data_IF_396531901250
#
_entry.id   IF_396531901250
#
_cell.length_a   1.000
_cell.length_b   1.000
_cell.length_c   1.000
_cell.angle_alpha   90.00
_cell.angle_beta   90.00
_cell.angle_gamma   90.00
#
_symmetry.space_group_name_H-M   'P 1'
#
loop_
_entity.id
_entity.type
_entity.pdbx_description
1 polymer ?
#
# COMPACT_ATOMS: atom_id res chain seq x y z
N UNK A 1 -18.85 56.44 -53.25
CA UNK A 1 -18.75 55.26 -53.06
C UNK A 1 -19.29 54.93 -51.50
N UNK A 2 -20.06 53.42 -51.23
CA UNK A 2 -20.26 53.51 -50.00
C UNK A 2 -19.55 52.07 -49.57
N UNK A 3 -18.88 52.03 -48.59
CA UNK A 3 -18.15 50.79 -47.83
C UNK A 3 -19.41 50.46 -46.48
N UNK A 4 -19.25 48.96 -46.74
CA UNK A 4 -20.37 47.98 -46.10
C UNK A 4 -19.59 47.74 -45.30
N UNK A 5 -19.39 47.88 -44.45
CA UNK A 5 -19.25 46.94 -42.51
C UNK A 5 -19.96 45.89 -42.41
N UNK A 6 -19.67 44.64 -42.60
CA UNK A 6 -20.08 43.71 -42.16
C UNK A 6 -19.66 42.97 -40.91
N UNK A 7 -20.36 42.89 -40.14
CA UNK A 7 -19.86 42.52 -38.66
C UNK A 7 -19.98 41.38 -38.59
N UNK A 8 -19.00 40.35 -38.71
CA UNK A 8 -18.72 38.68 -38.16
C UNK A 8 -18.87 38.81 -36.56
N UNK A 9 -20.20 38.48 -36.09
CA UNK A 9 -20.41 37.80 -34.90
C UNK A 9 -20.14 36.02 -34.25
N UNK A 10 -18.91 36.07 -34.27
CA UNK A 10 -17.90 34.92 -33.48
C UNK A 10 -18.88 34.33 -32.63
N UNK A 11 -19.64 33.45 -32.73
CA UNK A 11 -20.58 32.54 -31.76
C UNK A 11 -19.70 31.42 -31.17
N UNK A 12 -18.21 31.50 -29.73
CA UNK A 12 -17.90 30.99 -29.13
C UNK A 12 -18.37 29.88 -28.86
N UNK A 13 -18.63 28.94 -29.02
CA UNK A 13 -19.53 27.66 -28.03
C UNK A 13 -18.60 26.93 -27.42
N UNK A 14 -18.44 27.24 -26.00
CA UNK A 14 -18.21 26.80 -24.91
C UNK A 14 -18.72 25.68 -24.61
N UNK A 15 -17.33 24.42 -25.18
CA UNK A 15 -17.67 23.20 -24.69
C UNK A 15 -17.34 23.03 -23.29
N UNK A 16 -18.21 22.84 -22.45
CA UNK A 16 -18.18 22.24 -21.18
C UNK A 16 -17.96 20.52 -20.98
N UNK A 17 -16.61 20.13 -20.89
CA UNK A 17 -16.57 18.50 -20.99
C UNK A 17 -17.15 17.99 -19.98
N UNK A 18 -18.24 17.61 -20.02
CA UNK A 18 -19.25 16.91 -19.12
C UNK A 18 -18.03 15.65 -18.70
N UNK A 19 -17.64 15.90 -17.48
CA UNK A 19 -16.75 14.51 -16.59
C UNK A 19 -17.90 13.49 -16.82
N UNK A 20 -17.97 12.73 -18.31
CA UNK A 20 -18.16 11.16 -17.62
C UNK A 20 -17.73 10.31 -17.01
N UNK A 21 -18.19 10.08 -15.99
CA UNK A 21 -17.63 8.65 -14.87
C UNK A 21 -17.18 7.69 -15.69
N UNK A 22 -16.72 7.27 -16.46
CA UNK A 22 -16.24 6.50 -17.06
C UNK A 22 -16.73 4.66 -16.79
N UNK A 23 -17.92 3.89 -16.74
CA UNK A 23 -18.30 3.23 -15.94
C UNK A 23 -17.15 2.00 -16.96
N UNK A 24 -16.80 1.36 -16.36
CA UNK A 24 -15.99 0.21 -16.52
C UNK A 24 -16.49 -1.00 -16.08
N UNK A 25 -17.22 -1.61 -15.47
CA UNK A 25 -18.00 -2.47 -15.35
C UNK A 25 -19.39 -2.53 -15.48
N UNK A 26 -20.41 -3.64 -16.30
CA UNK A 26 -22.21 -3.83 -16.09
C UNK A 26 -21.89 -5.15 -15.47
N UNK A 27 -22.86 -5.18 -14.75
CA UNK A 27 -22.83 -6.46 -13.63
C UNK A 27 -24.18 -6.84 -14.29
N UNK A 28 -24.76 -7.84 -14.91
CA UNK A 28 -26.25 -8.41 -15.31
C UNK A 28 -26.53 -9.46 -14.53
N UNK A 29 -27.48 -9.45 -13.75
CA UNK A 29 -28.07 -10.71 -13.56
C UNK A 29 -28.40 -11.98 -14.16
N UNK A 30 -27.91 -13.05 -14.21
CA UNK A 30 -28.15 -13.99 -15.01
C UNK A 30 -29.78 -14.42 -15.26
N UNK A 31 -30.50 -14.17 -14.68
CA UNK A 31 -32.06 -13.84 -15.75
C UNK A 31 -32.17 -12.29 -16.69
N UNK A 32 -30.81 -11.91 -16.20
CA UNK A 32 -31.40 -10.62 -17.30
C UNK A 32 -32.16 -9.61 -16.87
N UNK A 33 -32.79 -9.64 -15.64
CA UNK A 33 -33.80 -8.86 -14.70
C UNK A 33 -33.14 -7.27 -14.53
N UNK A 34 -31.98 -7.53 -14.32
CA UNK A 34 -31.23 -6.26 -13.64
C UNK A 34 -29.75 -6.20 -14.02
N UNK A 35 -29.54 -4.68 -14.03
CA UNK A 35 -28.28 -4.37 -15.37
C UNK A 35 -27.83 -3.03 -13.69
N UNK A 36 -25.97 -2.89 -13.31
CA UNK A 36 -25.69 -2.35 -12.59
C UNK A 36 -24.47 -1.73 -13.23
N UNK A 37 -24.22 -0.92 -14.08
CA UNK A 37 -23.52 -0.32 -14.34
C UNK A 37 -22.63 0.73 -13.30
N UNK A 38 -21.17 0.77 -13.31
CA UNK A 38 -20.21 1.82 -12.03
C UNK A 38 -19.11 1.29 -13.01
N UNK A 39 -18.08 1.75 -11.67
CA UNK A 39 -16.48 1.36 -11.87
C UNK A 39 -16.47 0.63 -10.55
N UNK A 40 -15.38 -0.39 -11.18
CA UNK A 40 -15.37 -1.65 -9.95
C UNK A 40 -14.23 -0.93 -9.18
N UNK A 41 -14.55 -0.95 -7.73
CA UNK A 41 -13.75 -0.81 -6.71
C UNK A 41 -13.24 -1.82 -5.61
N UNK A 42 -13.37 -3.19 -6.29
CA UNK A 42 -12.79 -4.01 -6.00
C UNK A 42 -13.37 -5.19 -6.24
N UNK A 43 -13.16 -6.50 -6.28
CA UNK A 43 -13.63 -7.84 -6.29
C UNK A 43 -12.79 -9.16 -5.46
N UNK A 44 -12.90 -9.43 -4.34
CA UNK A 44 -12.80 -10.25 -3.61
C UNK A 44 -13.00 -11.73 -3.46
N UNK A 45 -13.24 -12.10 -4.96
CA UNK A 45 -13.28 -13.88 -5.50
C UNK A 45 -14.76 -14.09 -4.89
N UNK A 46 -15.90 -13.54 -4.34
CA UNK A 46 -17.25 -13.40 -3.91
C UNK A 46 -17.46 -12.17 -4.02
N UNK A 47 -17.60 -11.19 -3.49
CA UNK A 47 -18.10 -9.78 -3.91
C UNK A 47 -17.89 -8.90 -4.78
N UNK A 48 -18.62 -8.18 -5.62
CA UNK A 48 -18.35 -7.06 -6.60
C UNK A 48 -18.24 -5.56 -5.71
N UNK A 49 -17.14 -4.90 -5.37
CA UNK A 49 -17.62 -3.43 -4.99
C UNK A 49 -17.47 -2.24 -6.22
N UNK A 50 -18.76 -1.97 -6.01
CA UNK A 50 -19.36 -1.26 -8.03
C UNK A 50 -19.38 0.39 -6.98
N UNK A 51 -18.72 1.21 -7.36
CA UNK A 51 -19.32 2.59 -8.02
C UNK A 51 -20.51 3.10 -8.36
N UNK A 52 -21.64 2.99 -8.24
CA UNK A 52 -22.84 3.42 -8.91
C UNK A 52 -23.21 5.05 -8.84
N UNK A 53 -23.98 5.64 -9.24
CA UNK A 53 -24.59 6.84 -9.73
C UNK A 53 -25.67 7.14 -8.24
N UNK A 54 -25.85 6.03 -7.72
CA UNK A 54 -26.52 5.75 -6.26
C UNK A 54 -25.89 5.49 -5.18
N UNK A 55 -24.25 5.59 -5.62
CA UNK A 55 -23.56 5.23 -4.42
C UNK A 55 -22.79 3.55 -4.19
N UNK A 56 -22.14 3.41 -3.23
CA UNK A 56 -21.18 2.12 -3.45
C UNK A 56 -22.23 1.03 -2.93
N UNK A 57 -22.41 -0.19 -4.02
CA UNK A 57 -22.42 -1.49 -3.96
C UNK A 57 -21.74 -2.43 -3.89
N UNK A 58 -22.10 -3.60 -2.64
CA UNK A 58 -21.36 -4.84 -2.65
C UNK A 58 -22.54 -5.50 -3.80
N UNK A 59 -22.28 -6.83 -4.26
CA UNK A 59 -23.04 -7.36 -5.12
C UNK A 59 -22.44 -9.01 -5.27
N UNK A 60 -23.34 -9.69 -4.69
CA UNK A 60 -22.16 -11.07 -4.89
C UNK A 60 -22.38 -11.87 -6.26
N UNK A 61 -20.96 -11.94 -6.59
CA UNK A 61 -21.02 -12.30 -7.73
C UNK A 61 -21.19 -13.95 -8.16
N UNK A 62 -21.62 -14.56 -7.64
CA UNK A 62 -22.80 -15.77 -8.21
C UNK A 62 -23.58 -15.45 -8.83
N UNK A 63 -24.43 -14.25 -8.47
CA UNK A 63 -25.66 -14.21 -9.03
C UNK A 63 -25.92 -13.04 -10.44
N UNK A 64 -24.65 -12.76 -10.42
CA UNK A 64 -23.96 -11.98 -12.07
C UNK A 64 -23.19 -12.30 -12.76
N UNK A 65 -23.10 -11.78 -14.08
CA UNK A 65 -22.27 -11.55 -14.63
C UNK A 65 -21.57 -10.72 -15.02
N UNK A 66 -20.06 -10.26 -15.23
CA UNK A 66 -19.45 -8.93 -15.27
C UNK A 66 -19.05 -8.53 -16.86
N UNK A 67 -19.64 -7.84 -17.78
CA UNK A 67 -19.18 -7.40 -18.46
C UNK A 67 -18.11 -5.85 -18.55
N UNK A 68 -17.07 -5.59 -19.79
CA UNK A 68 -16.81 -4.39 -19.54
C UNK A 68 -15.07 -4.31 -19.10
N UNK A 69 -14.38 -3.68 -19.50
CA UNK A 69 -13.08 -3.86 -19.06
C UNK A 69 -12.22 -3.74 -17.48
N UNK A 70 -12.86 -3.58 -16.76
CA UNK A 70 -13.00 -3.17 -15.38
C UNK A 70 -13.23 -4.54 -14.98
N UNK A 71 -13.88 -5.83 -15.37
CA UNK A 71 -14.23 -6.69 -15.13
C UNK A 71 -12.90 -7.85 -14.78
N UNK A 72 -13.00 -8.37 -13.52
CA UNK A 72 -12.02 -9.32 -12.82
C UNK A 72 -11.52 -10.49 -13.74
N UNK A 73 -10.77 -10.68 -14.30
CA UNK A 73 -10.31 -11.85 -15.15
C UNK A 73 -10.28 -12.94 -14.36
N UNK A 74 -11.96 -13.49 -14.32
CA UNK A 74 -11.74 -15.16 -13.67
C UNK A 74 -11.12 -15.85 -14.54
N UNK A 75 -10.87 -15.81 -15.36
CA UNK A 75 -10.38 -16.82 -16.28
C UNK A 75 -8.84 -16.53 -16.10
N UNK A 76 -7.97 -15.90 -15.79
CA UNK A 76 -6.53 -15.50 -15.36
C UNK A 76 -6.23 -16.74 -14.73
N UNK A 77 -5.25 -17.15 -15.02
CA UNK A 77 -4.10 -18.12 -14.51
C UNK A 77 -3.78 -18.38 -13.24
N UNK A 78 -3.41 -16.85 -12.60
CA UNK A 78 -3.12 -16.61 -11.65
C UNK A 78 -3.05 -15.25 -10.88
N UNK A 79 -3.48 -15.10 -9.92
CA UNK A 79 -3.28 -13.34 -9.45
C UNK A 79 -2.06 -13.41 -8.72
N UNK A 80 -1.95 -11.68 -9.25
CA UNK A 80 -0.55 -11.07 -9.18
C UNK A 80 -0.54 -10.24 -7.76
N UNK A 81 0.38 -9.99 -7.03
CA UNK A 81 0.17 -9.01 -6.01
C UNK A 81 1.55 -8.44 -6.06
N UNK A 82 1.91 -7.26 -5.64
CA UNK A 82 3.35 -6.25 -5.79
C UNK A 82 3.19 -5.11 -4.58
N UNK A 83 3.47 -5.43 -3.68
CA UNK A 83 4.06 -5.26 -2.22
C UNK A 83 5.27 -4.25 -2.32
N UNK A 84 5.27 -3.22 -1.56
CA UNK A 84 6.66 -2.37 -1.33
C UNK A 84 6.30 -1.79 -0.17
N UNK A 85 7.57 -0.74 0.22
CA UNK A 85 7.72 -0.33 1.00
C UNK A 85 8.92 -0.35 2.23
N UNK A 86 8.61 -0.18 3.28
CA UNK A 86 9.95 -0.28 4.52
C UNK A 86 10.02 -2.07 4.64
N UNK A 87 11.56 -1.72 4.33
CA UNK A 87 12.16 -3.06 4.52
C UNK A 87 11.90 -3.68 5.92
N UNK A 88 11.89 -3.36 6.63
CA UNK A 88 12.35 -4.12 8.02
C UNK A 88 10.84 -4.97 8.34
N UNK A 89 9.49 -3.93 9.01
CA UNK A 89 8.62 -4.94 9.00
C UNK A 89 7.88 -5.53 7.41
N UNK A 90 8.21 -5.19 6.22
CA UNK A 90 8.04 -5.80 5.35
C UNK A 90 8.46 -7.21 5.56
N UNK A 91 9.79 -7.71 5.16
CA UNK A 91 10.55 -8.61 5.83
C UNK A 91 10.32 -9.31 7.35
N UNK A 92 10.12 -8.66 8.16
CA UNK A 92 9.84 -9.47 9.35
C UNK A 92 7.60 -9.89 9.04
N UNK A 93 7.21 -9.25 8.33
CA UNK A 93 5.58 -9.40 8.87
C UNK A 93 5.50 -10.96 7.85
N UNK A 94 5.83 -9.88 6.48
CA UNK A 94 4.90 -10.57 5.41
C UNK A 94 4.88 -12.12 5.06
N UNK A 95 6.19 -12.84 5.51
CA UNK A 95 6.63 -14.30 5.25
C UNK A 95 5.82 -15.05 5.92
N UNK A 96 5.38 -15.05 7.60
CA UNK A 96 4.18 -15.42 8.67
C UNK A 96 2.78 -15.44 8.14
N UNK A 97 2.72 -13.86 7.51
CA UNK A 97 0.99 -13.72 6.83
C UNK A 97 0.91 -14.51 6.06
N UNK A 98 1.67 -14.19 4.39
CA UNK A 98 1.30 -15.17 3.73
C UNK A 98 1.28 -16.81 3.95
N UNK A 99 2.21 -17.24 4.54
CA UNK A 99 2.15 -18.34 4.69
C UNK A 99 0.91 -18.79 5.97
N UNK A 100 0.68 -18.05 6.74
CA UNK A 100 -0.82 -18.66 7.53
C UNK A 100 -1.98 -18.02 6.40
N UNK A 101 -2.40 -17.22 5.62
CA UNK A 101 -2.79 -17.09 4.29
C UNK A 101 -2.71 -18.66 3.69
N UNK A 102 -1.81 -18.87 3.08
CA UNK A 102 -1.91 -20.22 2.66
C UNK A 102 -2.56 -21.41 2.99
N UNK A 103 -1.97 -21.61 4.70
CA UNK A 103 -2.18 -22.12 5.01
C UNK A 103 -4.07 -22.12 5.29
N UNK A 104 -4.52 -21.45 5.62
CA UNK A 104 -5.86 -20.98 5.91
C UNK A 104 -6.58 -21.36 4.46
N UNK A 105 -6.22 -20.93 2.82
CA UNK A 105 -6.76 -21.64 1.87
C UNK A 105 -6.26 -22.90 1.54
N UNK A 106 -5.75 -23.63 2.31
CA UNK A 106 -5.28 -25.39 1.97
C UNK A 106 -4.50 -25.14 0.52
N UNK A 107 -3.38 -23.62 0.21
CA UNK A 107 -2.66 -23.69 -1.06
C UNK A 107 -1.17 -24.11 -0.07
N UNK A 108 -0.46 -24.55 -1.30
CA UNK A 108 1.31 -24.73 -1.34
C UNK A 108 1.81 -23.47 -1.63
N UNK A 109 2.89 -23.40 -0.54
CA UNK A 109 3.56 -21.84 -0.25
C UNK A 109 5.24 -21.96 -0.93
N UNK A 110 6.00 -22.01 -1.92
CA UNK A 110 7.13 -21.81 -2.43
C UNK A 110 7.38 -20.18 -2.17
N UNK A 111 8.90 -20.46 -1.63
CA UNK A 111 9.44 -18.62 -1.42
C UNK A 111 10.81 -19.18 -2.86
N UNK A 112 10.62 -17.79 -3.49
CA UNK A 112 11.54 -17.86 -4.68
C UNK A 112 12.84 -16.72 -3.72
N UNK A 113 14.23 -16.65 -3.41
CA UNK A 113 15.16 -16.16 -3.23
C UNK A 113 14.90 -14.67 -4.41
N UNK A 114 14.72 -13.70 -3.86
CA UNK A 114 15.17 -12.23 -4.29
C UNK A 114 15.71 -11.08 -3.32
N UNK A 115 17.14 -10.40 -4.62
CA UNK A 115 17.68 -9.88 -3.32
C UNK A 115 17.06 -8.65 -2.97
N UNK A 116 17.38 -8.32 -1.74
CA UNK A 116 16.87 -7.16 -0.51
C UNK A 116 15.42 -7.75 -0.89
N UNK A 117 14.30 -8.45 -1.45
CA UNK A 117 12.60 -9.00 -1.44
C UNK A 117 12.27 -9.83 -1.06
N UNK A 118 11.05 -10.25 -1.26
CA UNK A 118 10.43 -11.26 -0.96
C UNK A 118 9.54 -11.49 -2.03
N UNK A 119 9.82 -13.04 -3.00
CA UNK A 119 8.84 -13.21 -3.98
C UNK A 119 7.77 -14.90 -3.27
N UNK A 120 6.92 -15.22 -3.41
CA UNK A 120 5.95 -16.33 -3.09
C UNK A 120 5.56 -16.12 -4.66
N UNK A 121 4.94 -17.61 -4.44
CA UNK A 121 3.91 -18.65 -5.18
C UNK A 121 3.44 -19.43 -4.42
N UNK A 122 1.88 -19.47 -4.51
CA UNK A 122 0.79 -20.06 -3.90
C UNK A 122 0.63 -21.18 -4.91
N UNK A 123 0.42 -22.26 -5.26
CA UNK A 123 -0.20 -23.46 -5.89
C UNK A 123 -1.30 -24.03 -5.13
N UNK A 124 -2.30 -24.41 -5.80
CA UNK A 124 -3.08 -26.06 -5.51
C UNK A 124 -2.45 -27.51 -5.60
N UNK A 125 -2.57 -27.43 -3.96
CA UNK A 125 -1.64 -28.98 -4.27
C UNK A 125 -1.85 -30.04 -4.83
N UNK A 126 -3.19 -30.50 -4.87
CA UNK A 126 -3.43 -31.39 -6.10
C UNK A 126 -2.99 -31.63 -7.36
N UNK A 127 -3.15 -30.37 -7.68
CA UNK A 127 -2.70 -30.30 -8.90
C UNK A 127 -1.56 -29.42 -9.35
N UNK A 128 -0.91 -28.94 -8.37
CA UNK A 128 0.45 -27.93 -8.60
C UNK A 128 -0.01 -26.57 -9.30
N UNK A 129 -1.21 -26.23 -9.68
CA UNK A 129 -1.50 -25.18 -10.73
C UNK A 129 -1.03 -24.16 -9.58
N UNK A 130 0.02 -22.74 -10.55
CA UNK A 130 -0.27 -21.66 -9.42
C UNK A 130 -1.29 -20.42 -9.45
N UNK A 131 -1.84 -20.54 -8.26
CA UNK A 131 -3.12 -19.62 -8.23
C UNK A 131 -3.01 -18.08 -7.63
N UNK A 132 -1.41 -18.33 -7.14
CA UNK A 132 -1.03 -16.07 -6.64
C UNK A 132 0.27 -16.25 -7.12
N UNK A 133 1.08 -15.41 -7.11
CA UNK A 133 2.32 -14.76 -7.29
C UNK A 133 2.00 -13.48 -6.53
N UNK A 134 2.82 -13.04 -5.09
CA UNK A 134 2.82 -12.06 -4.23
C UNK A 134 4.60 -11.84 -4.57
N UNK A 135 5.11 -10.57 -4.76
CA UNK A 135 6.27 -10.29 -4.62
C UNK A 135 6.14 -8.92 -3.85
N UNK A 136 7.35 -8.65 -2.68
CA UNK A 136 7.44 -7.95 -2.25
C UNK A 136 8.78 -6.93 -2.52
N UNK A 137 9.26 -6.14 -2.64
CA UNK A 137 10.23 -5.25 -3.31
C UNK A 137 10.29 -3.55 -1.98
N UNK A 138 11.56 -4.14 -1.00
CA UNK A 138 11.85 -2.59 -0.46
C UNK A 138 12.14 -1.44 -1.11
N UNK A 139 11.40 -0.07 -0.85
CA UNK A 139 11.57 1.05 -1.43
C UNK A 139 11.99 2.17 -0.38
N UNK A 140 12.57 3.31 -0.67
CA UNK A 140 11.99 4.34 0.78
C UNK A 140 10.33 4.80 0.51
N UNK A 141 9.90 5.52 1.67
CA UNK A 141 9.11 6.03 1.55
C UNK A 141 7.96 6.65 0.58
N UNK A 142 9.14 7.31 -0.42
CA UNK A 142 8.29 8.51 -1.06
C UNK A 142 8.66 7.72 -2.72
N UNK A 143 9.41 6.76 -2.86
CA UNK A 143 9.84 6.10 -3.90
C UNK A 143 8.43 4.93 -4.04
N UNK A 144 7.96 4.27 -2.94
CA UNK A 144 7.02 3.23 -2.20
C UNK A 144 5.64 3.91 -2.59
N UNK A 145 5.37 5.20 -2.22
CA UNK A 145 4.32 6.03 -2.05
C UNK A 145 4.22 6.44 -3.53
N UNK A 146 4.96 6.99 -4.45
CA UNK A 146 5.20 6.94 -6.08
C UNK A 146 4.89 5.43 -7.00
N UNK A 147 5.43 4.31 -6.12
CA UNK A 147 4.88 2.98 -6.88
C UNK A 147 3.84 2.77 -6.95
N UNK A 148 2.97 3.10 -5.58
CA UNK A 148 1.30 3.13 -5.24
C UNK A 148 0.48 3.91 -6.42
N UNK A 149 1.00 4.84 -6.11
CA UNK A 149 0.10 5.91 -6.82
C UNK A 149 -0.09 6.09 -8.40
N UNK A 150 1.37 5.34 -8.71
CA UNK A 150 1.37 4.92 -10.56
C UNK A 150 0.79 3.67 -10.78
N UNK A 151 -0.11 2.62 -10.11
CA UNK A 151 -0.19 1.43 -10.09
C UNK A 151 1.03 0.31 -10.58
N UNK A 152 2.28 0.63 -10.26
CA UNK A 152 3.66 -0.39 -10.38
C UNK A 152 3.66 -0.94 -8.73
N UNK A 153 3.27 -0.53 -7.78
CA UNK A 153 2.41 -1.02 -6.77
C UNK A 153 0.96 -1.58 -6.15
N UNK A 154 0.71 -2.62 -5.62
CA UNK A 154 -0.71 -3.06 -5.03
C UNK A 154 -1.29 -2.31 -4.38
N UNK A 155 -0.06 -2.92 -2.82
CA UNK A 155 0.03 -2.45 -1.75
C UNK A 155 1.39 -1.91 -1.10
N UNK A 156 1.59 -1.00 -0.15
CA UNK A 156 2.76 -0.44 0.49
C UNK A 156 2.51 -0.66 1.99
N UNK A 157 3.64 -1.41 2.59
CA UNK A 157 4.45 -1.20 4.05
C UNK A 157 4.65 -0.43 4.69
N UNK A 158 4.15 0.37 5.05
CA UNK A 158 4.40 2.16 6.00
C UNK A 158 4.44 1.80 7.25
N UNK A 159 5.59 2.44 8.26
CA UNK A 159 5.33 2.80 9.08
C UNK A 159 4.78 4.01 10.05
N UNK A 160 3.95 4.73 8.92
CA UNK A 160 2.94 5.71 9.27
C UNK A 160 2.42 5.76 7.95
N UNK A 161 0.82 6.41 8.79
CA UNK A 161 -0.29 6.75 7.89
C UNK A 161 0.34 8.00 6.71
N UNK A 162 -0.40 6.98 5.48
CA UNK A 162 0.29 7.93 4.61
C UNK A 162 -1.30 8.99 4.12
N UNK A 163 -1.02 10.24 3.97
CA UNK A 163 -2.05 10.91 3.41
C UNK A 163 -2.63 11.00 2.15
N UNK A 164 -3.95 10.79 1.89
CA UNK A 164 -4.99 10.44 1.02
C UNK A 164 -4.85 9.29 0.35
N UNK A 165 -4.19 8.21 1.30
CA UNK A 165 -4.70 6.63 0.99
C UNK A 165 -4.83 5.68 2.29
N UNK A 166 -5.61 4.81 1.70
CA UNK A 166 -6.22 4.02 2.53
C UNK A 166 -5.60 3.37 3.19
N UNK A 167 -5.81 3.26 4.50
CA UNK A 167 -4.65 1.80 5.42
C UNK A 167 -5.87 1.53 6.09
N UNK A 168 -4.55 0.49 6.54
CA UNK A 168 -5.02 -0.71 7.98
C UNK A 168 -3.48 -0.50 8.39
N UNK A 169 -3.96 -0.67 9.81
CA UNK A 169 -3.06 -0.80 10.62
C UNK A 169 -2.82 -2.76 11.22
N UNK A 170 -1.60 -2.86 10.66
CA UNK A 170 -1.20 -4.61 10.88
C UNK A 170 -0.68 -5.09 12.14
N UNK A 171 0.07 -4.26 12.12
CA UNK A 171 0.97 -4.40 13.77
C UNK A 171 1.38 -3.07 14.74
N UNK A 172 1.81 -3.45 15.53
CA UNK A 172 2.49 -1.99 16.15
C UNK A 172 4.17 -2.29 16.31
N UNK A 173 4.79 -1.55 16.15
CA UNK A 173 6.26 -1.72 15.93
C UNK A 173 6.65 -0.25 17.12
N UNK A 174 7.82 -1.00 17.77
CA UNK A 174 8.60 0.72 19.13
C UNK A 174 9.82 0.09 18.64
N UNK A 175 10.23 1.76 18.56
CA UNK A 175 11.72 1.93 18.40
C UNK A 175 11.84 1.82 19.95
N UNK A 176 13.28 1.33 20.15
CA UNK A 176 13.82 0.72 21.31
C UNK A 176 15.44 1.42 21.06
N UNK A 177 15.67 2.84 21.61
CA UNK A 177 17.30 2.80 22.18
C UNK A 177 17.75 1.40 22.99
N UNK A 178 18.88 1.53 22.08
CA UNK A 178 20.14 0.58 22.41
C UNK A 178 21.45 1.06 22.87
N UNK A 179 22.20 0.49 24.39
CA UNK A 179 23.81 1.37 24.24
C UNK A 179 24.97 -0.02 24.27
N UNK A 180 25.57 0.39 24.36
CA UNK A 180 27.25 -0.28 24.22
C UNK A 180 26.49 -1.04 25.49
N UNK A 181 27.24 -2.71 26.13
CA UNK A 181 27.28 -3.43 26.67
C UNK A 181 27.85 -2.77 28.42
N UNK A 182 28.99 -2.20 28.06
CA UNK A 182 29.50 -1.08 29.17
C UNK A 182 28.89 -0.11 29.24
N UNK A 183 27.97 0.07 28.71
CA UNK A 183 27.22 1.40 29.79
C UNK A 183 26.24 0.66 30.25
N UNK A 184 26.71 0.89 31.56
CA UNK A 184 25.94 0.33 32.74
C UNK A 184 24.10 1.19 33.13
N UNK A 185 23.62 2.01 32.26
CA UNK A 185 22.39 2.49 32.56
C UNK A 185 22.07 1.66 32.21
N UNK A 186 20.45 1.50 33.03
CA UNK A 186 19.65 0.86 32.76
C UNK A 186 18.23 1.15 32.56
N UNK A 187 17.88 2.30 32.36
CA UNK A 187 16.69 2.91 32.14
C UNK A 187 17.31 5.08 32.02
N UNK A 188 16.82 5.30 30.93
CA UNK A 188 16.73 6.59 30.41
C UNK A 188 15.24 7.57 30.21
N UNK A 189 15.06 8.45 30.85
CA UNK A 189 13.56 9.38 30.68
C UNK A 189 13.64 9.70 29.32
N UNK A 190 12.48 9.52 28.78
CA UNK A 190 11.54 9.78 27.71
C UNK A 190 12.40 11.67 26.96
N UNK A 191 12.78 12.73 28.27
CA UNK A 191 12.98 13.99 27.99
C UNK A 191 14.66 13.95 27.99
N UNK A 192 15.31 13.10 28.80
CA UNK A 192 16.58 12.66 28.55
C UNK A 192 17.26 12.26 26.87
N UNK A 193 16.52 11.16 26.68
CA UNK A 193 16.40 10.35 25.73
C UNK A 193 16.98 11.82 24.59
N UNK A 194 15.74 12.59 24.12
CA UNK A 194 15.35 13.44 23.34
C UNK A 194 16.90 14.52 23.59
N UNK A 195 17.01 14.72 24.50
CA UNK A 195 18.28 15.55 24.56
C UNK A 195 19.50 14.84 24.37
N UNK A 196 19.56 13.75 24.32
CA UNK A 196 21.09 12.92 23.58
C UNK A 196 20.54 12.58 22.13
N UNK A 197 19.32 12.88 22.00
CA UNK A 197 19.12 12.89 20.32
C UNK A 197 19.59 13.91 19.76
N UNK A 198 19.61 15.40 20.72
CA UNK A 198 19.48 16.57 20.22
C UNK A 198 21.06 16.90 20.20
N UNK A 199 22.01 16.31 20.48
CA UNK A 199 22.91 16.52 21.37
C UNK A 199 23.67 16.93 22.02
N UNK A 200 22.29 17.79 23.13
CA UNK A 200 22.49 18.39 24.34
C UNK A 200 23.38 18.04 25.34
N UNK A 201 23.51 16.51 25.66
CA UNK A 201 24.07 15.73 26.43
C UNK A 201 24.88 14.94 25.47
N UNK A 202 26.33 15.16 26.01
CA UNK A 202 27.65 14.87 25.51
C UNK A 202 28.37 14.03 26.44
N UNK A 203 27.96 13.41 27.46
CA UNK A 203 28.83 12.45 28.40
C UNK A 203 27.29 11.61 29.45
N UNK A 204 27.75 10.73 29.01
CA UNK A 204 26.50 9.57 29.63
C UNK A 204 26.14 10.40 31.48
N UNK A 205 27.48 10.26 32.19
CA UNK A 205 27.37 11.02 33.30
C UNK A 205 26.31 12.09 33.31
N UNK A 206 26.01 13.16 32.70
CA UNK A 206 25.18 13.59 32.54
C UNK A 206 23.66 13.33 32.97
N UNK A 207 23.22 12.17 32.46
CA UNK A 207 21.90 11.75 32.67
C UNK A 207 22.29 9.93 33.59
N UNK A 208 22.75 10.16 34.41
CA UNK A 208 23.13 8.93 35.56
C UNK A 208 24.39 7.86 35.20
N UNK A 209 24.39 7.81 34.15
CA UNK A 209 25.11 6.78 33.18
C UNK A 209 26.79 7.06 33.56
N UNK A 210 27.56 6.34 32.72
CA UNK A 210 29.29 5.48 33.52
C UNK A 210 29.67 7.15 32.86
N UNK A 211 31.15 7.45 33.67
CA UNK A 211 31.88 8.46 32.48
C UNK A 211 32.43 8.11 31.26
N UNK A 212 31.85 8.31 30.23
CA UNK A 212 31.72 7.60 28.84
C UNK A 212 30.79 8.93 27.75
N UNK A 213 32.07 9.56 26.80
CA UNK A 213 31.28 10.40 25.86
C UNK A 213 29.63 9.30 25.44
N UNK A 214 29.10 10.47 24.79
CA UNK A 214 27.73 10.14 24.26
C UNK A 214 28.53 9.98 22.70
N UNK A 215 28.25 8.80 21.93
CA UNK A 215 28.01 9.02 20.21
C UNK A 215 26.19 8.58 20.06
N UNK A 216 25.70 8.73 19.42
CA UNK A 216 24.02 9.19 19.01
C UNK A 216 24.56 8.28 17.20
N UNK A 217 23.82 7.16 17.09
CA UNK A 217 24.33 6.79 15.72
C UNK A 217 21.85 6.69 15.59
N UNK A 218 21.68 7.44 15.26
CA UNK A 218 20.51 7.11 14.48
C UNK A 218 20.03 6.83 12.98
N UNK A 219 18.92 6.33 12.82
CA UNK A 219 18.66 5.84 11.35
C UNK A 219 18.55 7.04 10.66
N UNK A 220 18.75 6.87 8.90
CA UNK A 220 18.50 7.36 7.98
C UNK A 220 17.23 8.42 7.87
N UNK A 221 17.10 9.22 7.78
CA UNK A 221 15.39 10.12 7.52
C UNK A 221 15.02 9.63 6.17
N UNK A 222 15.93 9.18 5.10
CA UNK A 222 15.04 8.25 3.95
C UNK A 222 14.64 7.01 4.24
N UNK A 223 14.98 6.43 5.80
CA UNK A 223 14.20 5.26 5.99
C UNK A 223 13.06 5.48 6.80
N UNK A 224 12.36 4.68 6.65
CA UNK A 224 10.55 4.63 7.31
C UNK A 224 10.96 4.84 9.05
N UNK A 225 11.80 3.88 9.38
CA UNK A 225 12.08 4.16 11.24
C UNK A 225 13.02 5.53 11.30
N UNK A 226 13.90 6.03 10.36
CA UNK A 226 14.80 7.39 10.49
C UNK A 226 13.56 8.32 10.96
N UNK A 227 12.25 8.54 9.74
CA UNK A 227 11.20 9.20 9.62
C UNK A 227 10.49 9.19 11.09
N UNK A 228 10.32 8.49 11.71
CA UNK A 228 9.73 8.23 12.85
C UNK A 228 10.53 8.19 14.33
N UNK A 229 11.19 8.73 13.80
CA UNK A 229 12.68 9.65 15.57
C UNK A 229 12.74 10.79 14.76
N UNK A 230 11.83 11.59 14.00
CA UNK A 230 11.97 13.01 13.56
C UNK A 230 10.17 13.66 13.91
N UNK A 231 9.31 12.63 13.81
CA UNK A 231 8.19 13.10 13.87
C UNK A 231 7.70 13.28 14.86
#
# INVERSE_FOLDING_TARGET
MRASNWCAAVFAALFIPTLAMAQDVSLSSRDGALVIDGTLQGFDGEFYRVATQYGLLTIDGQGVVCDGPGCPDLTAPMATLRITGAEAPGLALLPGLLSAFAASRGLDLTRTPQDGGLAVEMTEPETGKPVARISFAPLPPDAARNALISARADLMVAAHAEAGLGQRVMALEALVPVVAPDNALAQVSTADLARILAGEVQNWAEVGGPDMPVAVHAMNEDTSEGRALTA
#
